data_IF_690633078037
#
_entry.id   IF_690633078037
#
_cell.length_a   1.000
_cell.length_b   1.000
_cell.length_c   1.000
_cell.angle_alpha   90.00
_cell.angle_beta   90.00
_cell.angle_gamma   90.00
#
_symmetry.space_group_name_H-M   'P 1'
#
loop_
_entity.id
_entity.type
_entity.pdbx_description
1 polymer ?
#
# COMPACT_ATOMS: atom_id res chain seq x y z
N UNK A 1 -9.87 1.66 2.64
CA UNK A 1 -8.52 2.08 2.11
C UNK A 1 -7.76 2.34 3.56
N UNK A 2 -7.07 1.57 4.21
CA UNK A 2 -6.40 2.11 5.34
C UNK A 2 -4.93 2.43 5.36
N UNK A 3 -4.45 3.29 6.35
CA UNK A 3 -3.41 4.33 5.76
C UNK A 3 -2.48 3.60 6.68
N UNK A 4 -0.90 3.50 7.10
CA UNK A 4 -0.21 2.73 7.55
C UNK A 4 0.95 3.92 7.52
N UNK A 5 0.81 5.07 8.25
CA UNK A 5 1.91 5.65 8.08
C UNK A 5 2.68 5.68 9.67
N UNK A 6 2.08 4.84 10.85
CA UNK A 6 2.90 5.02 11.62
C UNK A 6 3.94 3.97 11.23
N UNK A 7 3.90 2.70 10.27
CA UNK A 7 4.62 1.78 9.93
C UNK A 7 5.35 1.87 8.98
N UNK A 8 5.49 3.01 8.32
CA UNK A 8 6.42 3.90 7.27
C UNK A 8 7.24 4.67 8.27
N UNK A 9 6.99 5.47 9.43
CA UNK A 9 7.46 6.20 9.63
C UNK A 9 8.86 5.44 10.47
N UNK A 10 8.06 4.29 11.07
CA UNK A 10 9.22 3.52 11.74
C UNK A 10 10.32 2.83 10.64
N UNK A 11 10.17 2.02 9.32
CA UNK A 11 10.71 2.05 8.47
C UNK A 11 11.78 2.65 8.07
N UNK A 12 11.71 4.08 7.97
CA UNK A 12 12.17 5.50 7.70
C UNK A 12 13.21 5.66 9.04
N UNK A 13 13.02 5.01 10.24
CA UNK A 13 13.51 5.67 11.55
C UNK A 13 13.32 7.10 11.69
N UNK A 14 12.05 7.65 11.29
CA UNK A 14 11.91 9.03 11.61
C UNK A 14 10.76 8.96 12.92
N UNK A 15 10.70 9.99 13.44
CA UNK A 15 9.89 10.03 14.76
C UNK A 15 8.74 11.35 14.30
N UNK A 16 7.63 11.48 14.67
CA UNK A 16 6.57 12.28 14.45
C UNK A 16 6.89 13.45 14.76
N UNK A 17 8.03 13.74 15.48
CA UNK A 17 8.64 14.87 16.23
C UNK A 17 9.52 15.68 14.93
N UNK A 18 10.45 14.37 14.42
CA UNK A 18 11.50 14.86 13.59
C UNK A 18 10.17 14.77 12.19
N UNK A 19 9.06 14.58 11.45
CA UNK A 19 8.79 14.67 10.48
C UNK A 19 8.01 16.10 10.74
N UNK A 20 7.77 17.01 12.01
CA UNK A 20 7.28 18.24 12.75
C UNK A 20 8.18 18.60 12.12
N UNK A 21 9.31 18.68 12.57
CA UNK A 21 10.48 19.66 12.10
C UNK A 21 10.68 20.25 10.64
N UNK A 22 10.90 18.91 10.04
CA UNK A 22 10.77 18.81 8.61
C UNK A 22 9.94 19.51 7.78
N UNK A 23 9.10 19.65 8.40
CA UNK A 23 7.07 20.20 7.76
C UNK A 23 6.90 21.57 8.29
N UNK A 24 7.50 21.86 9.39
CA UNK A 24 7.28 23.18 9.94
C UNK A 24 5.80 22.87 11.09
N UNK A 25 5.11 21.94 11.58
CA UNK A 25 4.38 21.48 12.28
C UNK A 25 4.80 20.63 13.86
N UNK A 26 4.05 21.03 14.63
CA UNK A 26 3.72 20.50 15.82
C UNK A 26 4.02 19.52 16.26
N UNK A 27 5.18 18.19 16.79
CA UNK A 27 4.99 17.04 16.76
C UNK A 27 3.46 16.23 17.42
N UNK A 28 2.67 17.31 18.39
CA UNK A 28 1.09 16.49 18.60
C UNK A 28 0.32 16.86 17.38
N UNK A 29 0.14 17.78 16.20
CA UNK A 29 -0.17 17.74 15.46
C UNK A 29 -0.23 16.70 14.61
N UNK A 30 0.94 15.91 14.38
CA UNK A 30 1.38 15.22 13.50
C UNK A 30 0.77 13.86 13.94
N UNK A 31 0.97 13.72 15.60
CA UNK A 31 0.40 12.47 16.11
C UNK A 31 -0.87 12.88 16.74
N UNK A 32 -1.16 13.42 16.45
CA UNK A 32 -3.06 13.61 16.58
C UNK A 32 -3.74 13.01 15.18
N UNK A 33 -2.83 13.51 13.92
CA UNK A 33 -3.62 13.54 12.52
C UNK A 33 -2.82 11.87 12.45
N UNK A 34 -2.15 11.17 12.73
CA UNK A 34 -1.41 9.91 12.53
C UNK A 34 -2.82 8.77 13.27
N UNK A 35 -3.17 9.03 14.90
CA UNK A 35 -3.61 8.61 14.92
C UNK A 35 -5.28 8.61 15.28
N UNK A 36 -5.99 9.58 15.26
CA UNK A 36 -7.54 10.42 15.39
C UNK A 36 -7.61 11.28 13.96
N UNK A 37 -6.82 11.25 12.96
CA UNK A 37 -7.42 12.28 11.86
C UNK A 37 -7.01 11.30 10.64
N UNK A 38 -8.14 12.06 9.30
CA UNK A 38 -7.59 11.43 7.98
C UNK A 38 -7.15 12.17 7.29
N UNK A 39 -5.59 12.41 7.17
CA UNK A 39 -4.67 13.15 6.19
C UNK A 39 -5.20 13.35 4.87
N UNK A 40 -5.75 14.42 4.48
CA UNK A 40 -5.58 14.23 2.54
C UNK A 40 -4.19 14.00 1.59
N UNK A 41 -4.43 13.63 1.12
CA UNK A 41 -3.42 13.44 -0.57
C UNK A 41 -2.51 14.72 -0.33
N UNK A 42 -2.71 15.67 -0.45
CA UNK A 42 -1.98 16.66 -0.15
C UNK A 42 -0.67 17.11 1.17
N UNK A 43 -1.12 16.59 2.30
CA UNK A 43 -0.41 16.25 3.36
C UNK A 43 0.59 14.89 3.11
N UNK A 44 -0.32 13.92 2.07
CA UNK A 44 0.58 12.66 2.75
C UNK A 44 1.88 13.30 1.46
N UNK A 45 1.42 13.89 0.14
CA UNK A 45 2.61 14.45 -0.50
C UNK A 45 3.95 14.75 0.38
N UNK A 46 3.09 15.84 1.24
CA UNK A 46 4.56 16.49 1.92
C UNK A 46 5.26 15.80 2.60
N UNK A 47 4.15 15.07 3.25
CA UNK A 47 5.00 13.89 4.59
C UNK A 47 6.03 12.90 3.29
N UNK A 48 5.92 12.15 2.67
CA UNK A 48 6.76 11.74 1.73
C UNK A 48 7.78 12.45 1.18
N UNK A 49 7.47 13.77 0.60
CA UNK A 49 8.86 14.38 0.36
C UNK A 49 9.78 14.66 1.35
N UNK A 50 9.18 14.69 2.73
CA UNK A 50 10.29 15.07 3.97
C UNK A 50 10.60 13.94 4.22
N UNK A 51 10.31 12.85 4.25
CA UNK A 51 10.88 11.45 4.65
C UNK A 51 11.70 11.02 3.64
N UNK A 52 11.47 11.36 2.34
CA UNK A 52 12.51 10.36 0.89
C UNK A 52 11.03 9.04 0.76
N UNK A 53 10.30 9.27 0.56
CA UNK A 53 9.48 8.11 0.58
C UNK A 53 8.67 8.32 -0.81
N UNK A 54 7.47 6.92 -0.96
CA UNK A 54 6.97 7.26 -2.15
C UNK A 54 5.40 7.30 -1.41
N UNK A 55 4.57 7.92 -1.82
CA UNK A 55 3.45 8.67 -1.02
C UNK A 55 2.69 7.10 -1.17
N UNK A 56 2.64 6.07 -2.56
CA UNK A 56 2.05 4.80 -2.23
C UNK A 56 2.68 4.47 -0.91
N UNK A 57 3.53 4.35 0.06
CA UNK A 57 3.85 3.72 1.23
C UNK A 57 3.21 3.39 2.00
N UNK A 58 2.39 4.50 2.32
CA UNK A 58 1.59 5.01 3.11
C UNK A 58 0.14 4.32 3.04
N UNK A 59 -0.35 3.49 2.10
CA UNK A 59 -1.20 2.82 2.25
C UNK A 59 -0.82 1.21 2.57
N UNK A 60 -2.06 0.51 2.95
CA UNK A 60 -1.87 -0.90 3.04
C UNK A 60 -1.88 -1.15 1.75
N UNK A 61 -1.11 -2.33 1.32
CA UNK A 61 -1.13 -2.93 0.05
C UNK A 61 -1.95 -3.65 0.21
N UNK A 62 -2.99 -3.50 -1.40
CA UNK A 62 -3.85 -4.09 -1.49
C UNK A 62 -3.39 -6.00 -0.69
N UNK A 63 -4.12 -6.71 0.22
CA UNK A 63 -4.36 -7.59 0.67
C UNK A 63 -4.77 -8.55 -0.54
N UNK A 64 -4.07 -8.74 -1.62
CA UNK A 64 -4.25 -10.02 -2.05
C UNK A 64 -4.16 -10.82 -1.61
N UNK A 65 -5.29 -11.45 -1.10
CA UNK A 65 -5.16 -12.59 -0.61
C UNK A 65 -5.47 -13.46 -1.50
N UNK A 66 -4.71 -14.76 -1.60
CA UNK A 66 -4.96 -16.03 -2.57
C UNK A 66 -4.23 -15.85 -3.70
N UNK A 67 -4.74 -16.77 -4.69
CA UNK A 67 -3.34 -16.90 -5.79
C UNK A 67 -4.58 -15.89 -6.97
N UNK A 68 -3.25 -14.82 -7.45
CA UNK A 68 -3.69 -14.18 -8.13
C UNK A 68 -2.53 -14.36 -9.59
N UNK A 69 -3.07 -13.85 -10.76
CA UNK A 69 -2.21 -14.37 -11.72
C UNK A 69 -2.85 -14.38 -12.94
N UNK A 70 -2.39 -14.41 -14.33
CA UNK A 70 -2.39 -14.67 -15.96
C UNK A 70 -1.93 -15.55 -16.44
N UNK A 71 -2.04 -16.53 -16.93
CA UNK A 71 -1.87 -17.83 -17.85
C UNK A 71 -2.24 -17.40 -19.39
N UNK A 72 -1.42 -17.43 -19.84
CA UNK A 72 -1.67 -16.89 -21.11
C UNK A 72 -1.07 -18.91 -21.87
N UNK A 73 -2.58 -19.42 -23.10
CA UNK A 73 -2.73 -20.71 -23.43
C UNK A 73 -3.08 -20.46 -24.86
N UNK A 74 -2.23 -20.85 -26.25
CA UNK A 74 -3.02 -20.53 -27.35
C UNK A 74 -3.10 -19.38 -27.72
N UNK A 75 -2.49 -17.64 -27.17
CA UNK A 75 -3.04 -16.70 -27.48
C UNK A 75 -4.20 -16.31 -26.37
N UNK A 76 -4.96 -17.13 -25.61
CA UNK A 76 -6.01 -16.33 -24.57
C UNK A 76 -5.36 -16.29 -23.87
N UNK A 77 -5.55 -14.96 -22.63
CA UNK A 77 -5.23 -14.89 -21.27
C UNK A 77 -6.16 -14.75 -20.76
N UNK A 78 -5.85 -15.99 -19.58
CA UNK A 78 -6.74 -16.67 -18.72
C UNK A 78 -6.36 -15.81 -17.35
N UNK A 79 -7.38 -14.95 -16.66
CA UNK A 79 -7.34 -14.54 -15.18
C UNK A 79 -7.45 -15.60 -14.32
N UNK A 80 -6.59 -15.67 -13.26
CA UNK A 80 -6.71 -16.27 -12.45
C UNK A 80 -6.39 -15.89 -11.20
N UNK A 81 -7.65 -16.25 -10.21
CA UNK A 81 -8.10 -15.50 -8.60
C UNK A 81 -7.90 -16.54 -7.84
N UNK A 82 -7.90 -17.87 -7.71
CA UNK A 82 -7.18 -18.86 -7.00
C UNK A 82 -6.83 -20.18 -7.61
N UNK A 83 -6.20 -20.96 -6.88
CA UNK A 83 -5.82 -22.29 -7.00
C UNK A 83 -7.18 -22.81 -7.93
N UNK A 84 -8.18 -23.13 -7.22
CA UNK A 84 -9.70 -23.73 -8.37
C UNK A 84 -9.59 -23.22 -10.05
N UNK A 85 -8.96 -22.09 -10.21
CA UNK A 85 -9.41 -21.30 -11.39
C UNK A 85 -8.62 -21.92 -11.99
N UNK A 86 -7.40 -22.38 -11.67
CA UNK A 86 -6.08 -22.66 -12.36
C UNK A 86 -6.33 -24.57 -12.88
N UNK A 87 -6.89 -25.09 -11.83
CA UNK A 87 -7.86 -26.53 -11.91
C UNK A 87 -8.85 -26.60 -12.93
N UNK A 88 -9.87 -25.45 -12.74
CA UNK A 88 -10.74 -25.76 -14.43
C UNK A 88 -9.90 -24.92 -15.31
N UNK A 89 -8.85 -24.21 -15.37
CA UNK A 89 -8.21 -24.10 -16.78
C UNK A 89 -7.10 -25.43 -17.23
N UNK A 90 -6.70 -26.01 -16.66
CA UNK A 90 -6.38 -27.87 -16.38
C UNK A 90 -6.71 -28.68 -17.28
N UNK A 91 -8.40 -28.59 -16.62
CA UNK A 91 -9.44 -29.81 -16.96
C UNK A 91 -10.17 -28.80 -18.61
N UNK A 92 -9.77 -27.72 -18.56
CA UNK A 92 -10.42 -27.02 -20.09
C UNK A 92 -9.68 -27.13 -21.15
N UNK A 93 -8.35 -26.80 -20.63
CA UNK A 93 -7.13 -27.28 -21.76
C UNK A 93 -6.74 -28.62 -22.41
N UNK A 94 -7.24 -29.34 -21.59
CA UNK A 94 -6.80 -31.12 -21.59
C UNK A 94 -7.85 -31.65 -22.66
N UNK A 95 -9.11 -30.67 -22.84
CA UNK A 95 -10.19 -31.23 -23.41
C UNK A 95 -9.65 -31.45 -24.97
#
# INVERSE_FOLDING_TARGET
MKLRIQEVLDQYNISAAELGRRIGVSRASISNTINNGNPGAQMLIKWAEAIGCKISEFFEKPQIEGTTGYIEHNGEVYKINSISDIEKLLDDIKK
#
